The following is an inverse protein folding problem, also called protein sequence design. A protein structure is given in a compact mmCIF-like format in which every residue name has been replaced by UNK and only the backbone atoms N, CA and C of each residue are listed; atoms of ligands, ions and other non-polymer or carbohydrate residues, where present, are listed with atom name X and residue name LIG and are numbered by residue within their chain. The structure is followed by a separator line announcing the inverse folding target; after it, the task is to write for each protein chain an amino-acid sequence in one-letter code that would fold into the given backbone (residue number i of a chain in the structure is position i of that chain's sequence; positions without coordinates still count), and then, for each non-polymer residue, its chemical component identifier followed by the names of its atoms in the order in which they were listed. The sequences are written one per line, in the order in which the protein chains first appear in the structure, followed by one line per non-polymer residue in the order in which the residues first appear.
data_IF_058387230296
#
_entry.id   IF_058387230296
#
_cell.length_a   1.000
_cell.length_b   1.000
_cell.length_c   1.000
_cell.angle_alpha   90.00
_cell.angle_beta   90.00
_cell.angle_gamma   90.00
#
_symmetry.space_group_name_H-M   'P 1'
#
loop_
_entity.id
_entity.type
_entity.pdbx_description
1 polymer ?
#
# COMPACT_ATOMS: atom_id res chain seq x y z
N UNK A 1 28.74 -1.42 9.04
CA UNK A 1 27.84 -2.69 9.56
C UNK A 1 27.60 -3.89 8.22
N UNK A 2 28.37 -4.57 8.60
CA UNK A 2 29.01 -5.77 7.15
C UNK A 2 27.77 -5.92 6.07
N UNK A 3 26.87 -6.62 7.13
CA UNK A 3 25.58 -7.07 6.39
C UNK A 3 24.93 -6.01 5.22
N UNK A 4 24.91 -4.22 5.83
CA UNK A 4 24.34 -3.30 5.14
C UNK A 4 25.32 -3.10 3.58
N UNK A 5 26.69 -3.03 3.92
CA UNK A 5 27.52 -2.94 3.13
C UNK A 5 27.18 -3.99 2.32
N UNK A 6 26.91 -5.37 2.14
CA UNK A 6 27.18 -6.13 1.33
C UNK A 6 25.48 -6.25 0.87
N UNK A 7 24.59 -5.52 1.19
CA UNK A 7 23.00 -5.49 0.46
C UNK A 7 23.49 -4.52 -0.53
N UNK A 8 24.13 -3.43 -0.20
CA UNK A 8 24.38 -2.19 -1.12
C UNK A 8 25.76 -2.62 -1.90
N UNK A 9 26.35 -3.64 -1.97
CA UNK A 9 27.20 -3.63 -3.54
C UNK A 9 26.67 -4.84 -3.96
N UNK A 10 26.05 -5.88 -3.52
CA UNK A 10 25.47 -7.07 -4.32
C UNK A 10 24.20 -7.19 -4.81
N UNK A 11 23.23 -6.27 -4.37
CA UNK A 11 22.05 -5.63 -4.16
C UNK A 11 21.13 -7.48 -3.65
N UNK A 12 21.55 -8.33 -3.41
CA UNK A 12 21.21 -9.76 -2.63
C UNK A 12 20.83 -8.91 -0.64
N UNK A 13 19.63 -9.43 -1.16
CA UNK A 13 19.23 -9.75 0.47
C UNK A 13 20.04 -11.73 0.70
N UNK A 14 20.21 -11.76 1.64
CA UNK A 14 20.97 -12.85 2.36
C UNK A 14 19.26 -14.07 2.25
N UNK A 15 19.07 -14.91 1.42
CA UNK A 15 18.20 -15.93 1.57
C UNK A 15 17.63 -16.09 3.12
N UNK A 16 18.63 -16.52 3.33
CA UNK A 16 18.31 -16.66 5.21
C UNK A 16 17.42 -15.69 5.93
N UNK A 17 18.03 -14.04 5.55
CA UNK A 17 17.37 -13.61 6.03
C UNK A 17 15.80 -13.02 6.11
N UNK A 18 15.49 -12.96 4.73
CA UNK A 18 14.54 -13.17 4.00
C UNK A 18 13.15 -14.56 4.35
N UNK A 19 13.55 -15.55 5.24
CA UNK A 19 13.03 -16.53 5.66
C UNK A 19 12.02 -15.26 6.99
N UNK A 20 10.53 -15.66 6.91
CA UNK A 20 9.60 -15.21 7.86
C UNK A 20 8.70 -16.49 8.29
N UNK A 21 7.86 -16.25 9.59
CA UNK A 21 6.82 -17.15 10.33
C UNK A 21 5.86 -16.50 10.10
N UNK A 22 4.75 -16.89 9.36
CA UNK A 22 3.12 -16.60 9.59
C UNK A 22 2.74 -16.84 10.96
N UNK A 23 2.22 -16.09 11.57
CA UNK A 23 1.08 -16.13 12.76
C UNK A 23 -0.08 -15.93 12.47
N UNK A 24 -1.35 -16.82 13.35
CA UNK A 24 -2.27 -16.33 13.31
C UNK A 24 -2.70 -15.82 14.20
N UNK A 25 -3.48 -14.34 14.01
CA UNK A 25 -3.62 -13.76 14.77
C UNK A 25 -5.29 -13.50 15.03
N UNK A 26 -6.26 -14.17 15.82
CA UNK A 26 -7.64 -14.12 15.85
C UNK A 26 -7.85 -12.56 16.03
N UNK A 27 -9.39 -12.43 15.01
CA UNK A 27 -9.71 -11.15 15.10
C UNK A 27 -10.96 -10.92 16.13
N UNK A 28 -11.71 -11.81 16.31
CA UNK A 28 -12.98 -12.11 17.32
C UNK A 28 -12.76 -13.48 18.01
N UNK A 29 -13.48 -13.09 19.30
CA UNK A 29 -13.85 -14.77 19.99
C UNK A 29 -13.82 -15.27 19.46
N UNK A 30 -14.94 -15.36 18.75
CA UNK A 30 -15.75 -16.28 17.96
C UNK A 30 -15.72 -17.05 16.76
N UNK A 31 -14.12 -17.38 16.82
CA UNK A 31 -13.27 -18.58 15.67
C UNK A 31 -14.37 -19.53 15.00
N UNK A 32 -14.96 -18.96 13.49
CA UNK A 32 -15.79 -20.38 12.87
C UNK A 32 -14.65 -20.63 11.53
N UNK A 33 -14.07 -19.41 10.97
CA UNK A 33 -13.39 -19.78 10.10
C UNK A 33 -12.14 -19.39 10.14
N UNK A 34 -11.26 -19.39 8.52
CA UNK A 34 -10.03 -19.31 8.55
C UNK A 34 -9.61 -17.57 8.25
N UNK A 35 -10.78 -16.79 8.24
CA UNK A 35 -11.44 -15.39 7.38
C UNK A 35 -11.05 -15.09 8.88
N UNK A 36 -11.53 -15.99 10.02
CA UNK A 36 -11.86 -15.15 11.32
C UNK A 36 -10.23 -14.32 11.83
N UNK A 37 -9.28 -15.21 10.99
CA UNK A 37 -7.86 -15.04 11.30
C UNK A 37 -7.40 -14.03 10.81
N UNK A 38 -6.06 -13.16 11.32
CA UNK A 38 -5.31 -12.29 10.47
C UNK A 38 -3.94 -12.94 10.27
N UNK A 39 -3.37 -12.90 9.39
CA UNK A 39 -2.10 -13.55 9.03
C UNK A 39 -0.98 -12.77 9.43
N UNK A 40 -0.19 -12.50 10.46
CA UNK A 40 0.93 -11.90 10.54
C UNK A 40 2.44 -12.69 10.87
N UNK A 41 3.25 -11.47 9.66
CA UNK A 41 4.53 -12.17 9.24
C UNK A 41 5.41 -11.59 10.28
N UNK A 42 6.26 -12.85 10.92
CA UNK A 42 7.54 -12.30 11.94
C UNK A 42 8.33 -12.68 11.12
N UNK A 43 8.81 -11.15 10.49
CA UNK A 43 10.31 -11.16 9.58
C UNK A 43 11.29 -11.03 10.93
N UNK A 44 12.47 -11.43 10.23
CA UNK A 44 13.49 -11.33 11.00
C UNK A 44 14.07 -9.96 11.44
N UNK A 45 14.94 -9.90 12.68
CA UNK A 45 14.92 -8.33 13.27
C UNK A 45 16.11 -7.54 12.34
N UNK A 46 17.41 -8.57 12.03
CA UNK A 46 18.30 -7.58 10.38
C UNK A 46 17.26 -6.95 9.56
N UNK A 47 16.16 -7.92 8.80
CA UNK A 47 15.10 -7.48 7.97
C UNK A 47 14.02 -6.75 8.07
N UNK A 48 13.99 -6.44 9.19
CA UNK A 48 13.29 -5.37 9.75
C UNK A 48 13.85 -3.96 10.20
N UNK A 49 15.54 -3.84 10.16
CA UNK A 49 16.34 -3.12 10.17
C UNK A 49 16.59 -2.83 8.68
N UNK A 50 16.79 -3.32 7.84
CA UNK A 50 16.84 -2.95 6.38
C UNK A 50 15.85 -2.12 5.85
N UNK A 51 14.45 -2.73 5.61
CA UNK A 51 13.28 -2.43 5.36
C UNK A 51 13.03 -1.36 5.86
N UNK A 52 13.02 -1.03 7.42
CA UNK A 52 13.09 0.68 7.95
C UNK A 52 13.86 1.42 7.51
N UNK A 53 14.85 0.91 7.20
CA UNK A 53 16.08 2.06 6.43
C UNK A 53 15.42 2.59 5.37
N UNK A 54 14.78 1.36 4.34
CA UNK A 54 14.76 1.71 3.26
C UNK A 54 13.25 2.55 3.03
N UNK A 55 12.38 2.18 4.14
CA UNK A 55 11.23 2.94 3.99
C UNK A 55 11.31 4.30 4.67
N UNK A 56 12.41 4.74 5.50
CA UNK A 56 12.79 5.51 5.95
C UNK A 56 13.43 6.96 4.80
N UNK A 57 13.91 6.37 4.20
CA UNK A 57 14.55 7.21 2.97
C UNK A 57 13.52 7.78 1.76
N UNK A 58 12.24 6.63 1.87
CA UNK A 58 11.45 7.17 0.58
C UNK A 58 10.59 8.06 1.39
N UNK A 59 10.22 8.01 2.90
CA UNK A 59 9.66 9.32 3.42
C UNK A 59 9.75 10.17 2.98
N UNK A 60 10.95 10.75 2.45
CA UNK A 60 11.48 11.65 2.33
C UNK A 60 10.81 12.69 0.74
N UNK A 61 10.51 11.30 0.13
CA UNK A 61 9.59 11.59 -1.10
C UNK A 61 8.41 11.63 -1.36
N UNK A 62 8.13 10.60 -0.39
CA UNK A 62 6.27 10.21 -0.69
C UNK A 62 5.50 11.49 -1.26
N UNK A 63 5.56 12.82 -0.84
CA UNK A 63 4.83 13.90 -1.24
C UNK A 63 4.76 14.29 -2.67
N UNK A 64 6.19 13.79 -3.41
CA UNK A 64 6.34 13.74 -4.72
C UNK A 64 5.99 12.48 -5.56
N UNK A 65 5.53 11.81 -5.07
CA UNK A 65 5.29 10.14 -5.21
C UNK A 65 3.61 10.15 -5.39
N UNK A 66 3.26 10.80 -4.29
CA UNK A 66 1.56 10.22 -4.09
C UNK A 66 0.86 11.08 -4.33
N UNK A 67 -0.29 11.64 -4.65
CA UNK A 67 -1.19 12.11 -4.85
C UNK A 67 -1.75 13.03 -3.71
N UNK A 68 -2.26 14.17 -3.82
CA UNK A 68 -3.04 14.53 -2.81
C UNK A 68 -4.05 13.63 -2.52
N UNK A 69 -4.83 12.68 -2.78
CA UNK A 69 -5.88 12.05 -3.08
C UNK A 69 -5.61 10.88 -1.57
N UNK A 70 -4.65 10.39 -1.75
CA UNK A 70 -4.13 9.47 -0.85
C UNK A 70 -3.92 9.50 0.50
N UNK A 71 -4.89 9.40 1.54
CA UNK A 71 -4.78 9.88 3.12
C UNK A 71 -3.79 9.11 4.09
N UNK A 72 -3.83 7.75 3.44
CA UNK A 72 -2.98 7.01 4.17
C UNK A 72 -1.56 6.49 4.21
N UNK A 73 -0.68 6.28 5.69
CA UNK A 73 0.51 6.12 5.35
C UNK A 73 1.38 7.62 5.14
N UNK A 74 0.97 8.44 4.51
CA UNK A 74 1.12 10.16 4.58
C UNK A 74 1.45 10.85 5.83
N UNK A 75 2.46 11.49 5.86
CA UNK A 75 2.90 12.49 7.15
C UNK A 75 1.97 13.37 7.29
N UNK A 76 1.39 13.92 7.88
CA UNK A 76 0.55 15.00 8.31
C UNK A 76 -0.80 14.99 7.37
N UNK A 77 -1.34 13.66 7.24
CA UNK A 77 -2.87 13.19 6.50
C UNK A 77 -3.12 12.30 7.70
N UNK A 78 -5.06 12.41 8.05
CA UNK A 78 -5.27 12.06 9.04
C UNK A 78 -6.24 11.41 8.20
N UNK A 79 -7.17 10.48 9.18
CA UNK A 79 -8.37 10.03 8.34
C UNK A 79 -9.44 10.76 8.83
N UNK A 80 -9.23 11.89 9.94
CA UNK A 80 -10.44 12.54 9.72
C UNK A 80 -10.40 13.63 8.26
N UNK A 81 -9.35 13.98 7.75
CA UNK A 81 -9.60 14.78 6.71
C UNK A 81 -9.97 14.74 5.99
N UNK A 82 -10.20 13.21 5.50
CA UNK A 82 -10.85 12.41 4.81
C UNK A 82 -12.49 12.42 4.96
N UNK A 83 -12.91 12.11 6.07
CA UNK A 83 -14.15 12.23 6.88
C UNK A 83 -14.95 13.79 6.23
N UNK A 84 -14.04 14.60 6.67
CA UNK A 84 -14.56 16.10 6.29
C UNK A 84 -14.61 16.29 5.13
N UNK A 85 -13.36 16.26 4.44
CA UNK A 85 -13.84 16.46 2.81
C UNK A 85 -15.06 15.85 1.98
N UNK A 86 -15.45 14.24 2.76
CA UNK A 86 -16.32 13.53 2.15
C UNK A 86 -17.79 14.41 2.57
N UNK A 87 -18.15 14.70 3.47
CA UNK A 87 -19.45 15.45 4.13
C UNK A 87 -19.07 16.53 3.66
N UNK A 88 -18.34 17.83 3.14
CA UNK A 88 -18.26 18.82 2.55
C UNK A 88 -18.69 18.57 1.07
N UNK A 89 -18.63 17.65 0.75
CA UNK A 89 -18.60 16.90 -0.61
C UNK A 89 -20.34 16.70 -0.96
N UNK A 90 -20.78 15.76 0.02
CA UNK A 90 -22.07 15.65 0.43
C UNK A 90 -23.34 17.00 0.81
N UNK A 91 -22.45 17.82 1.60
CA UNK A 91 -23.26 18.95 2.32
C UNK A 91 -23.34 19.73 0.60
N UNK A 92 -21.99 20.31 -0.03
CA UNK A 92 -22.35 21.01 -1.35
C UNK A 92 -23.23 20.41 -2.50
N UNK A 93 -23.38 19.12 -2.56
CA UNK A 93 -24.55 18.49 -3.37
C UNK A 93 -26.14 18.48 -2.68
N UNK A 94 -26.08 18.50 -1.45
CA UNK A 94 -27.95 18.60 -0.99
C UNK A 94 -27.76 20.27 -0.94
N UNK A 95 -27.02 21.50 -0.80
CA UNK A 95 -27.08 22.70 -1.20
C UNK A 95 -27.05 23.42 -2.36
N UNK A 96 -25.95 22.68 -3.75
CA UNK A 96 -26.95 23.20 -4.84
C UNK A 96 -27.99 21.88 -5.34
N UNK A 97 -28.21 21.48 -4.87
CA UNK A 97 -29.52 20.15 -5.79
C UNK A 97 -29.14 19.80 -6.52
N UNK A 98 -27.59 19.80 -6.70
CA UNK A 98 -26.95 18.81 -7.42
C UNK A 98 -26.99 17.32 -7.18
N UNK A 99 -27.61 15.77 -7.90
CA UNK A 99 -27.15 15.02 -7.55
C UNK A 99 -25.78 14.43 -7.79
N UNK A 100 -25.54 13.36 -6.80
CA UNK A 100 -23.93 13.28 -7.24
C UNK A 100 -24.35 10.99 -6.72
N UNK A 101 -23.05 10.43 -6.83
CA UNK A 101 -23.18 9.16 -6.37
C UNK A 101 -21.40 9.07 -5.72
N UNK A 102 -21.72 8.16 -4.44
CA UNK A 102 -20.61 8.20 -3.75
C UNK A 102 -20.31 6.79 -4.02
N UNK A 103 -19.41 6.27 -4.76
CA UNK A 103 -18.90 4.84 -4.91
C UNK A 103 -18.01 4.39 -3.80
N UNK A 104 -18.03 3.63 -2.77
CA UNK A 104 -17.06 3.16 -2.30
C UNK A 104 -16.46 1.57 -2.95
N UNK A 105 -15.68 1.77 -3.18
CA UNK A 105 -14.41 0.50 -4.16
C UNK A 105 -13.81 0.11 -2.39
N UNK A 106 -13.49 -1.65 -2.28
CA UNK A 106 -13.04 -2.39 -1.49
C UNK A 106 -12.46 -3.57 -2.13
N UNK A 107 -10.72 -3.59 -1.81
CA UNK A 107 -10.15 -4.30 -2.58
C UNK A 107 -10.02 -5.37 -1.75
N UNK A 108 -10.15 -6.99 -2.59
CA UNK A 108 -10.05 -8.08 -1.75
C UNK A 108 -8.74 -8.57 -1.54
N UNK A 109 -8.16 -8.58 -0.41
CA UNK A 109 -6.54 -9.40 -0.13
C UNK A 109 -6.05 -8.06 -0.61
N UNK A 110 -6.32 -6.89 -0.80
CA UNK A 110 -5.04 -5.48 -1.35
C UNK A 110 -3.63 -5.74 -1.34
N UNK A 111 -3.62 -6.28 0.12
CA UNK A 111 -1.91 -6.53 0.18
C UNK A 111 -1.46 -8.14 -0.21
N UNK A 112 -2.09 -8.98 -0.38
CA UNK A 112 -1.99 -10.32 -0.53
C UNK A 112 -1.89 -10.47 -2.08
N UNK A 113 -2.80 -10.05 -2.96
CA UNK A 113 -3.08 -10.21 -4.42
C UNK A 113 -1.91 -8.92 -5.39
N UNK A 114 -1.23 -7.98 -4.78
CA UNK A 114 -0.24 -7.16 -5.61
C UNK A 114 0.75 -7.86 -6.56
N UNK A 115 0.47 -7.74 -7.45
CA UNK A 115 1.52 -8.34 -8.56
C UNK A 115 3.21 -7.53 -8.66
N UNK A 116 4.26 -8.37 -8.38
CA UNK A 116 5.67 -7.70 -7.86
C UNK A 116 5.88 -7.22 -9.66
N UNK A 117 5.54 -7.19 -10.44
CA UNK A 117 6.25 -6.92 -11.54
C UNK A 117 5.32 -5.53 -12.27
N UNK A 118 3.68 -4.77 -11.92
CA UNK A 118 3.64 -4.16 -11.86
C UNK A 118 4.20 -2.65 -10.76
N UNK A 119 4.38 -3.62 -9.49
CA UNK A 119 5.14 -2.11 -8.47
C UNK A 119 5.99 -1.95 -9.53
N UNK A 120 6.79 -3.09 -9.84
CA UNK A 120 8.55 -2.31 -10.27
C UNK A 120 8.13 -1.62 -11.65
N UNK A 121 7.07 -1.99 -12.43
CA UNK A 121 7.16 -0.78 -13.61
C UNK A 121 6.51 0.48 -13.22
N UNK A 122 5.58 0.49 -11.90
CA UNK A 122 5.40 1.74 -11.15
C UNK A 122 6.45 2.35 -10.38
N UNK A 123 7.24 1.83 -10.22
CA UNK A 123 8.72 2.67 -9.49
C UNK A 123 9.47 3.15 -10.51
N UNK A 124 9.59 1.90 -11.37
CA UNK A 124 10.26 2.55 -12.83
C UNK A 124 9.89 4.52 -13.45
N UNK A 125 8.41 3.75 -13.14
CA UNK A 125 7.91 5.36 -14.21
C UNK A 125 7.88 6.57 -13.35
N UNK A 126 7.90 6.14 -11.74
CA UNK A 126 8.09 7.30 -10.50
C UNK A 126 9.81 7.38 -10.72
N UNK A 127 10.84 7.36 -11.48
CA UNK A 127 11.75 7.69 -11.47
C UNK A 127 12.79 7.04 -10.50
N UNK A 128 12.23 5.80 -9.95
CA UNK A 128 13.39 5.18 -8.69
C UNK A 128 14.64 4.20 -9.46
N UNK A 129 15.25 4.51 -9.30
CA UNK A 129 16.72 4.40 -9.90
C UNK A 129 16.88 2.54 -9.20
N UNK A 130 17.49 1.83 -10.59
CA UNK A 130 17.82 0.89 -10.95
C UNK A 130 18.18 -0.41 -9.36
N UNK A 131 19.33 0.30 -8.45
CA UNK A 131 19.76 0.10 -7.43
C UNK A 131 18.67 -0.45 -6.52
N UNK A 132 17.73 0.80 -6.30
CA UNK A 132 16.43 0.75 -5.15
C UNK A 132 15.62 -0.35 -5.65
N UNK A 133 15.32 -0.44 -6.78
CA UNK A 133 14.15 -1.14 -7.05
C UNK A 133 14.27 -2.47 -7.02
N UNK A 134 16.02 -2.83 -7.38
CA UNK A 134 16.53 -4.11 -7.04
C UNK A 134 16.29 -4.44 -5.28
N UNK A 135 17.01 -3.79 -4.65
CA UNK A 135 16.85 -3.92 -3.35
C UNK A 135 15.20 -4.13 -2.93
N UNK A 136 14.02 -3.17 -3.52
CA UNK A 136 12.59 -3.63 -2.76
C UNK A 136 12.49 -4.97 -3.64
N UNK A 137 13.03 -4.96 -4.96
CA UNK A 137 12.52 -6.46 -5.41
C UNK A 137 13.24 -7.93 -4.99
N UNK A 138 14.27 -7.79 -4.18
CA UNK A 138 14.72 -8.88 -3.52
C UNK A 138 14.00 -8.87 -1.99
N UNK A 139 13.82 -7.71 -1.11
CA UNK A 139 13.03 -7.59 -0.14
C UNK A 139 11.35 -8.65 -0.64
N UNK A 140 10.51 -8.32 -1.41
CA UNK A 140 9.24 -8.95 -1.93
C UNK A 140 9.46 -10.34 -2.54
N UNK A 141 10.48 -10.60 -3.29
CA UNK A 141 9.88 -11.88 -4.18
C UNK A 141 10.85 -13.03 -3.88
N UNK A 142 12.10 -12.60 -2.95
CA UNK A 142 12.89 -14.22 -2.26
C UNK A 142 12.40 -14.09 -1.27
N UNK A 143 11.29 -13.62 -0.25
CA UNK A 143 10.80 -14.13 1.12
C UNK A 143 10.29 -15.72 0.96
N UNK A 144 10.80 -16.97 2.12
CA UNK A 144 10.41 -17.95 2.20
C UNK A 144 9.50 -17.92 3.06
N UNK A 145 8.27 -18.30 3.40
CA UNK A 145 7.31 -18.73 4.64
C UNK A 145 7.34 -19.63 4.98
N UNK A 146 6.96 -19.77 6.43
CA UNK A 146 6.59 -20.98 7.15
C UNK A 146 5.07 -20.81 8.06
N UNK A 147 3.87 -21.43 8.24
CA UNK A 147 3.14 -20.89 9.05
C UNK A 147 3.21 -21.73 10.34
N UNK A 148 3.25 -20.94 11.29
CA UNK A 148 3.43 -21.40 12.97
C UNK A 148 2.02 -22.16 13.04
N UNK A 149 2.21 -23.33 13.41
CA UNK A 149 0.75 -23.86 14.19
C UNK A 149 1.31 -24.42 15.49
N UNK A 150 0.53 -24.06 16.17
CA UNK A 150 0.93 -24.18 17.75
C UNK A 150 2.15 -24.49 18.05
N UNK A 151 3.04 -23.25 17.77
CA UNK A 151 4.45 -23.24 17.75
C UNK A 151 5.47 -23.65 17.04
N UNK A 152 4.98 -24.29 16.01
CA UNK A 152 5.93 -25.12 15.31
C UNK A 152 5.55 -25.16 13.93
N UNK A 153 6.29 -25.14 13.41
CA UNK A 153 6.76 -24.35 11.82
C UNK A 153 6.29 -25.45 10.59
N UNK A 154 5.04 -25.17 9.86
CA UNK A 154 4.83 -26.10 8.75
C UNK A 154 6.32 -25.94 7.57
N UNK A 155 6.32 -26.66 6.77
CA UNK A 155 7.18 -26.36 5.32
C UNK A 155 7.15 -25.37 4.90
N UNK A 156 8.24 -24.93 4.52
CA UNK A 156 8.39 -23.75 3.72
C UNK A 156 7.97 -23.24 2.54
N UNK A 157 7.46 -22.36 2.18
CA UNK A 157 7.12 -22.20 0.45
C UNK A 157 7.56 -20.04 0.37
N UNK A 158 7.09 -20.32 -0.99
CA UNK A 158 7.81 -19.07 -1.16
C UNK A 158 6.50 -18.02 -1.73
N UNK A 159 6.55 -16.70 -1.77
CA UNK A 159 5.68 -16.18 -2.10
C UNK A 159 5.65 -15.60 -3.80
N UNK A 160 4.71 -15.08 -4.63
CA UNK A 160 4.81 -14.87 -5.65
C UNK A 160 4.13 -13.68 -5.82
N UNK A 161 3.46 -13.42 -5.27
CA UNK A 161 2.17 -12.15 -5.01
C UNK A 161 2.30 -11.31 -3.30
N UNK A 162 2.09 -10.33 -3.75
CA UNK A 162 1.53 -9.46 -2.66
C UNK A 162 2.39 -9.42 -1.44
N UNK A 163 2.56 -8.91 -0.35
CA UNK A 163 2.91 -8.36 0.46
C UNK A 163 3.74 -9.10 2.22
N UNK A 164 3.95 -9.50 2.66
CA UNK A 164 4.19 -9.75 3.96
C UNK A 164 3.42 -8.83 4.99
N UNK A 165 2.22 -9.29 5.74
CA UNK A 165 1.48 -8.11 6.64
C UNK A 165 2.33 -8.17 7.61
N UNK A 166 3.29 -6.97 7.88
CA UNK A 166 3.60 -6.31 9.47
C UNK A 166 4.72 -6.15 8.98
N UNK A 167 5.28 -6.34 7.36
CA UNK A 167 6.66 -5.22 6.92
C UNK A 167 6.52 -3.96 6.88
N UNK A 168 7.53 -3.15 7.53
CA UNK A 168 7.47 -2.03 7.76
C UNK A 168 7.93 -1.27 6.30
N UNK A 169 8.09 -2.13 4.92
CA UNK A 169 8.24 -1.49 3.65
C UNK A 169 7.21 -1.28 3.08
N UNK A 170 6.39 -2.73 3.36
CA UNK A 170 4.70 -2.78 2.48
C UNK A 170 3.93 -1.72 2.44
N UNK A 171 3.63 -0.71 3.49
CA UNK A 171 2.55 0.27 3.37
C UNK A 171 3.00 1.18 2.31
N UNK A 172 4.63 1.77 2.74
CA UNK A 172 5.16 2.45 1.35
C UNK A 172 4.63 2.21 -0.32
N UNK A 173 4.89 0.91 -0.69
CA UNK A 173 4.88 0.41 -1.61
C UNK A 173 3.21 -0.18 -1.98
N UNK A 174 2.49 -0.20 -1.29
CA UNK A 174 1.37 -0.45 -1.51
C UNK A 174 0.74 1.35 -1.87
N UNK A 175 0.97 2.36 -1.63
CA UNK A 175 0.27 3.40 -1.59
C UNK A 175 1.15 3.54 -3.18
N UNK A 176 2.37 3.35 -3.55
CA UNK A 176 2.69 3.33 -5.06
C UNK A 176 2.21 2.49 -5.91
N UNK A 177 1.33 1.52 -5.95
CA UNK A 177 0.86 0.12 -6.47
C UNK A 177 -0.99 1.16 -6.81
N UNK A 178 -1.12 1.69 -5.58
CA UNK A 178 -2.63 2.17 -5.41
C UNK A 178 -2.69 3.75 -6.16
N UNK A 179 -1.46 4.98 -6.55
CA UNK A 179 -1.47 5.32 -6.80
C UNK A 179 -1.69 5.25 -8.88
N UNK A 180 -1.49 4.18 -9.07
CA UNK A 180 -1.21 3.97 -10.47
C UNK A 180 -2.97 3.87 -11.00
N UNK A 181 -3.61 3.57 -9.79
CA UNK A 181 -5.31 3.57 -9.66
C UNK A 181 -5.73 5.41 -10.09
N UNK A 182 -5.01 5.78 -8.92
CA UNK A 182 -5.49 7.30 -8.92
C UNK A 182 -4.78 7.96 -10.42
N UNK A 183 -3.82 7.45 -10.91
CA UNK A 183 -3.41 7.99 -12.22
C UNK A 183 -4.77 7.76 -13.18
N UNK A 184 -5.14 6.77 -13.17
CA UNK A 184 -6.32 6.27 -14.39
C UNK A 184 -7.38 6.91 -14.18
N UNK A 185 -7.94 7.33 -12.64
CA UNK A 185 -8.85 8.11 -12.70
C UNK A 185 -8.91 9.45 -12.85
N UNK A 186 -7.50 10.41 -12.78
CA UNK A 186 -6.84 11.54 -13.62
C UNK A 186 -7.60 11.63 -14.98
N UNK A 187 -7.02 10.18 -15.17
CA UNK A 187 -6.88 10.09 -17.50
C UNK A 187 -8.49 10.00 -17.51
N UNK A 188 -8.79 9.49 -16.59
CA UNK A 188 -10.28 9.02 -17.21
C UNK A 188 -11.27 10.42 -17.27
N UNK A 189 -10.87 11.23 -16.00
CA UNK A 189 -11.40 13.06 -16.15
C UNK A 189 -10.87 13.66 -16.99
N UNK A 190 -9.27 13.34 -17.21
CA UNK A 190 -9.16 14.56 -18.56
C UNK A 190 -9.94 13.89 -19.83
N UNK A 191 -10.47 12.91 -20.46
CA UNK A 191 -11.19 12.48 -21.08
C UNK A 191 -12.60 12.68 -21.46
N UNK A 192 -12.97 13.44 -20.21
CA UNK A 192 -14.52 13.48 -20.08
C UNK A 192 -15.18 11.96 -19.72
N UNK A 193 -14.58 11.41 -19.65
CA UNK A 193 -15.58 10.05 -18.93
C UNK A 193 -15.63 9.82 -17.83
N UNK A 194 -15.42 10.73 -16.85
CA UNK A 194 -15.97 10.74 -15.41
C UNK A 194 -15.50 12.17 -15.16
N UNK A 195 -16.47 13.08 -14.16
CA UNK A 195 -16.74 14.35 -13.74
C UNK A 195 -16.75 14.36 -11.90
N UNK A 196 -15.67 14.50 -11.41
CA UNK A 196 -15.48 14.71 -10.14
C UNK A 196 -16.19 16.13 -9.49
N UNK A 197 -16.01 16.34 -8.53
CA UNK A 197 -16.29 17.80 -7.71
C UNK A 197 -15.57 18.75 -7.77
N UNK A 198 -16.14 19.78 -8.33
CA UNK A 198 -15.41 21.41 -8.08
C UNK A 198 -15.51 22.42 -6.89
N UNK A 199 -14.98 22.89 -5.77
CA UNK A 199 -15.04 23.36 -5.51
C UNK A 199 -14.31 25.03 -5.23
N UNK A 200 -15.32 26.30 -5.09
CA UNK A 200 -14.45 27.56 -4.97
C UNK A 200 -14.05 27.86 -6.38
N UNK A 201 -15.06 27.74 -7.39
CA UNK A 201 -14.30 27.84 -8.44
C UNK A 201 -13.86 27.32 -9.36
N UNK A 202 -13.97 26.03 -9.37
CA UNK A 202 -12.46 25.28 -9.71
C UNK A 202 -11.37 25.07 -9.07
N UNK A 203 -11.05 25.55 -8.37
CA UNK A 203 -9.73 26.23 -7.28
C UNK A 203 -9.16 23.91 -6.72
N UNK A 204 -10.53 23.25 -6.27
CA UNK A 204 -9.99 22.14 -5.62
C UNK A 204 -11.11 21.41 -6.74
N UNK A 205 -10.30 20.59 -6.55
CA UNK A 205 -10.59 19.12 -8.13
C UNK A 205 -10.88 17.90 -7.21
N UNK A 206 -12.15 17.14 -6.71
CA UNK A 206 -11.66 16.10 -5.93
C UNK A 206 -12.45 15.17 -6.80
N UNK A 207 -11.88 13.71 -7.25
CA UNK A 207 -12.38 12.77 -8.59
C UNK A 207 -12.56 11.56 -7.35
N UNK A 208 -11.80 11.48 -6.48
CA UNK A 208 -11.38 10.37 -5.43
C UNK A 208 -10.51 10.12 -4.16
N UNK A 209 -11.21 9.63 -3.09
CA UNK A 209 -10.20 9.46 -2.23
C UNK A 209 -9.77 8.40 -1.53
N UNK A 210 -8.31 8.23 -1.34
CA UNK A 210 -7.57 6.85 -0.96
C UNK A 210 -7.43 6.36 0.52
N UNK A 211 -8.12 5.92 1.30
CA UNK A 211 -7.92 5.09 2.47
C UNK A 211 -6.89 3.84 2.56
N UNK A 212 -5.71 3.49 2.49
CA UNK A 212 -4.79 2.43 2.32
C UNK A 212 -6.13 1.38 1.22
N UNK A 213 -6.56 0.48 1.45
CA UNK A 213 -7.44 -0.65 0.49
C UNK A 213 -8.98 0.25 0.45
N UNK A 214 -9.07 1.02 1.19
CA UNK A 214 -10.59 1.90 0.90
C UNK A 214 -10.60 3.37 0.33
N UNK A 215 -11.36 2.75 -0.98
CA UNK A 215 -11.30 3.72 -2.00
C UNK A 215 -12.57 4.60 -2.40
N UNK A 216 -12.92 5.88 -2.33
CA UNK A 216 -14.39 6.72 -2.53
C UNK A 216 -14.06 7.65 -3.47
N UNK A 217 -14.97 7.09 -4.69
CA UNK A 217 -15.62 7.80 -5.46
C UNK A 217 -16.40 8.61 -5.78
N UNK A 218 -16.61 10.29 -6.38
CA UNK A 218 -16.89 11.04 -6.31
C UNK A 218 -17.75 11.84 -7.66
N UNK A 219 -18.84 10.81 -8.14
CA UNK A 219 -19.52 10.89 -9.40
C UNK A 219 -20.25 11.83 -9.63
#
# INVERSE_FOLDING_TARGET
MKFMEEIHRNGLVVEELNKSFIVLIPKCINLKSMKDFRPISLVGALYKILAKVLANRKWKVINSVVGESQMAFVRNRQILDSLVITEEIIHQWKKSREGGFLVKLDFEKAYDSLDHSFLDFMLKEMGFGWHWRKWVSCCISTPRLSVLVNGSPTRQFGIERGFRQGDPLSPFLFNVAVEGLSAVFKKAEAMDLMKGISFGGNVVHVTHLQFTDDTILYL
#
